data_IF_389007806148
#
_entry.id   IF_389007806148
#
_cell.length_a   1.000
_cell.length_b   1.000
_cell.length_c   1.000
_cell.angle_alpha   90.00
_cell.angle_beta   90.00
_cell.angle_gamma   90.00
#
_symmetry.space_group_name_H-M   'P 1'
#
loop_
_entity.id
_entity.type
_entity.pdbx_description
1 polymer ?
#
# COMPACT_ATOMS: atom_id res chain seq x y z
N UNK A 1 -4.88 12.71 -56.79
CA UNK A 1 -4.60 12.71 -55.66
C UNK A 1 -4.68 13.28 -54.44
N UNK A 2 -5.94 12.88 -54.11
CA UNK A 2 -7.08 13.50 -53.33
C UNK A 2 -6.84 12.27 -52.12
N UNK A 3 -7.26 11.10 -52.68
CA UNK A 3 -8.09 9.43 -51.79
C UNK A 3 -6.70 8.95 -51.46
N UNK A 4 -5.60 9.27 -51.74
CA UNK A 4 -4.55 8.49 -51.28
C UNK A 4 -3.88 9.57 -49.94
N UNK A 5 -4.38 10.54 -49.27
CA UNK A 5 -4.07 10.89 -48.16
C UNK A 5 -5.10 10.61 -47.49
N UNK A 6 -6.25 10.20 -47.43
CA UNK A 6 -7.45 9.71 -46.48
C UNK A 6 -7.37 8.31 -46.07
N UNK A 7 -6.24 7.82 -46.65
CA UNK A 7 -5.83 6.06 -46.15
C UNK A 7 -5.00 6.21 -45.14
N UNK A 8 -4.23 7.59 -45.01
CA UNK A 8 -2.70 7.34 -44.59
C UNK A 8 -3.03 7.64 -42.72
N UNK A 9 -4.41 8.50 -42.86
CA UNK A 9 -4.81 9.16 -41.64
C UNK A 9 -5.71 8.19 -41.08
N UNK A 10 -6.14 6.81 -41.27
CA UNK A 10 -6.80 5.65 -41.05
C UNK A 10 -5.64 4.49 -40.34
N UNK A 11 -4.52 4.81 -40.48
CA UNK A 11 -3.71 3.76 -40.57
C UNK A 11 -3.36 4.07 -38.87
N UNK A 12 -2.99 5.41 -38.65
CA UNK A 12 -2.54 5.90 -37.36
C UNK A 12 -3.47 5.61 -36.10
N UNK A 13 -4.75 5.51 -36.05
CA UNK A 13 -5.43 5.51 -35.25
C UNK A 13 -5.52 3.85 -34.43
N UNK A 14 -4.67 2.50 -35.42
CA UNK A 14 -4.80 1.55 -34.75
C UNK A 14 -3.76 1.37 -33.99
N UNK A 15 -2.91 1.97 -33.03
CA UNK A 15 -2.21 1.93 -31.93
C UNK A 15 -2.54 2.43 -30.72
N UNK A 16 -4.06 1.16 -30.54
CA UNK A 16 -4.25 0.52 -29.38
C UNK A 16 -3.45 0.02 -28.48
N UNK A 17 -2.99 0.32 -27.70
CA UNK A 17 -2.07 -0.20 -26.26
C UNK A 17 -2.88 -1.14 -25.94
N UNK A 18 -2.80 -2.45 -26.06
CA UNK A 18 -3.63 -3.39 -25.10
C UNK A 18 -2.41 -3.21 -24.19
N UNK A 19 -2.45 -2.93 -23.41
CA UNK A 19 -1.96 -3.58 -21.81
C UNK A 19 -2.14 -4.49 -21.19
N UNK A 20 -2.36 -5.92 -22.35
CA UNK A 20 -2.33 -6.88 -21.67
C UNK A 20 -1.18 -7.58 -20.90
N UNK A 21 -1.08 -6.97 -19.66
CA UNK A 21 0.47 -7.41 -19.34
C UNK A 21 -0.53 -7.85 -18.41
N UNK A 22 -0.71 -9.17 -17.62
CA UNK A 22 -1.28 -9.54 -16.12
C UNK A 22 0.28 -8.89 -15.38
N UNK A 23 -0.23 -7.81 -14.20
CA UNK A 23 0.05 -7.41 -13.18
C UNK A 23 0.98 -8.61 -12.36
N UNK A 24 1.53 -8.32 -12.92
CA UNK A 24 3.32 -8.91 -12.39
C UNK A 24 3.93 -7.79 -11.40
N UNK A 25 3.50 -8.11 -9.81
CA UNK A 25 3.28 -7.18 -8.97
C UNK A 25 4.53 -6.12 -9.36
N UNK A 26 4.48 -4.60 -9.33
CA UNK A 26 5.33 -4.04 -9.40
C UNK A 26 6.00 -3.68 -8.34
N UNK A 27 7.03 -4.30 -8.31
CA UNK A 27 7.80 -3.71 -6.96
C UNK A 27 8.34 -2.37 -6.39
N UNK A 28 7.16 -2.14 -5.67
CA UNK A 28 7.32 -0.98 -5.03
C UNK A 28 8.24 -0.56 -4.36
N UNK A 29 9.75 0.38 -5.04
CA UNK A 29 10.71 0.59 -4.45
C UNK A 29 10.48 2.14 -3.14
N UNK A 30 9.53 2.51 -3.29
CA UNK A 30 9.25 3.11 -1.96
C UNK A 30 9.39 2.44 -0.77
N UNK A 31 8.15 1.26 -0.52
CA UNK A 31 7.97 0.53 0.22
C UNK A 31 8.76 -0.50 1.00
N UNK A 32 10.32 -0.39 -0.14
CA UNK A 32 11.16 -1.38 0.36
C UNK A 32 12.03 -0.96 1.94
N UNK A 33 11.94 -2.66 2.62
CA UNK A 33 12.91 -2.08 3.80
C UNK A 33 12.29 -2.32 4.76
N UNK A 34 12.70 -2.37 5.99
CA UNK A 34 12.39 -2.33 7.25
C UNK A 34 11.53 -1.04 7.53
N UNK A 35 10.31 -0.82 8.77
CA UNK A 35 10.18 0.27 9.37
C UNK A 35 9.33 -0.36 10.48
N UNK A 36 10.00 0.78 11.32
CA UNK A 36 9.20 0.80 12.68
C UNK A 36 8.25 1.59 13.49
N UNK A 37 7.17 1.10 13.85
CA UNK A 37 6.09 1.56 14.20
C UNK A 37 6.03 2.82 15.49
N UNK A 38 5.84 4.00 15.45
CA UNK A 38 5.96 5.31 16.01
C UNK A 38 4.63 5.34 16.60
N UNK A 39 3.65 5.47 16.03
CA UNK A 39 2.32 6.23 16.38
C UNK A 39 1.10 5.25 15.66
N UNK A 40 -0.07 5.76 16.14
CA UNK A 40 -1.31 4.42 15.49
C UNK A 40 -2.65 6.16 15.96
N UNK A 41 -2.81 6.33 14.91
CA UNK A 41 -4.06 7.50 15.23
C UNK A 41 -5.50 6.63 14.87
N UNK A 42 -6.23 6.36 16.10
CA UNK A 42 -7.27 6.36 15.68
C UNK A 42 -8.62 6.58 16.38
N UNK A 43 -9.68 6.62 16.75
CA UNK A 43 -10.65 6.51 17.53
C UNK A 43 -10.75 5.49 18.72
N UNK A 44 -9.38 4.89 18.99
CA UNK A 44 -9.00 3.79 20.00
C UNK A 44 -8.39 4.54 21.82
N UNK A 45 -8.42 3.37 22.39
CA UNK A 45 -7.50 3.60 23.61
C UNK A 45 -6.26 2.66 23.31
N UNK A 46 -5.47 3.40 23.82
CA UNK A 46 -3.94 2.64 23.83
C UNK A 46 -3.56 3.38 25.94
N UNK A 47 -3.11 2.46 26.00
CA UNK A 47 -2.53 2.63 27.58
C UNK A 47 -1.17 3.86 27.40
N UNK A 48 -1.47 4.90 28.22
CA UNK A 48 -0.15 6.05 28.34
C UNK A 48 1.50 5.10 28.23
N UNK A 49 1.63 4.27 28.48
CA UNK A 49 3.09 3.77 28.40
C UNK A 49 2.96 2.70 26.64
N UNK A 50 2.26 2.56 26.33
CA UNK A 50 1.96 1.55 24.98
C UNK A 50 3.36 1.84 24.24
N UNK A 51 4.48 1.04 24.51
CA UNK A 51 5.08 1.06 23.27
C UNK A 51 4.86 0.88 21.86
N UNK A 52 4.62 1.57 20.89
CA UNK A 52 4.37 0.94 19.45
C UNK A 52 5.60 0.05 18.68
N UNK A 53 6.85 0.77 19.32
CA UNK A 53 8.34 0.17 18.22
C UNK A 53 8.48 -1.23 18.25
N UNK A 54 7.59 -1.78 19.15
CA UNK A 54 7.93 -3.18 19.39
C UNK A 54 7.17 -4.10 18.27
N UNK A 55 6.01 -3.38 17.69
CA UNK A 55 5.43 -3.29 16.24
C UNK A 55 6.74 -3.22 15.17
N UNK A 56 6.65 -3.94 14.12
CA UNK A 56 7.60 -3.40 13.13
C UNK A 56 7.26 -4.14 11.59
N UNK A 57 7.57 -3.70 10.49
CA UNK A 57 7.08 -4.53 9.66
C UNK A 57 8.28 -3.92 8.08
N UNK A 58 8.09 -5.25 6.89
CA UNK A 58 9.36 -5.08 6.84
C UNK A 58 8.52 -5.38 5.27
N UNK A 59 8.55 -4.49 4.30
CA UNK A 59 8.00 -4.92 2.40
C UNK A 59 9.59 -5.33 1.58
N UNK A 60 9.58 -6.38 1.32
CA UNK A 60 10.14 -7.13 -0.12
C UNK A 60 9.57 -7.45 -0.53
N UNK A 61 9.46 -7.00 -2.51
CA UNK A 61 8.60 -7.39 -3.38
C UNK A 61 7.46 -7.59 -2.75
N UNK A 62 6.42 -8.45 -3.34
CA UNK A 62 5.33 -8.45 -2.77
C UNK A 62 4.69 -9.17 -1.73
N UNK A 63 5.75 -9.37 -0.66
CA UNK A 63 5.70 -9.86 0.48
C UNK A 63 5.50 -8.66 1.68
N UNK A 64 4.81 -8.71 2.91
CA UNK A 64 5.29 -8.59 4.23
C UNK A 64 5.70 -9.04 5.29
N UNK A 65 6.76 -8.68 5.76
CA UNK A 65 6.56 -9.42 7.28
C UNK A 65 6.46 -8.41 8.49
N UNK A 66 5.18 -9.10 9.29
CA UNK A 66 5.47 -8.25 10.42
C UNK A 66 6.05 -8.86 11.47
N UNK A 67 6.78 -8.02 12.64
CA UNK A 67 6.75 -9.08 13.60
C UNK A 67 6.60 -7.97 15.01
N UNK A 68 6.03 -8.44 15.47
CA UNK A 68 5.65 -7.83 17.24
C UNK A 68 6.16 -8.42 18.36
N UNK A 69 6.78 -8.08 19.07
CA UNK A 69 7.40 -8.59 20.32
C UNK A 69 6.27 -8.59 21.33
N UNK A 70 5.50 -7.95 21.62
CA UNK A 70 4.14 -7.28 22.48
C UNK A 70 2.76 -8.30 21.58
N UNK A 71 2.31 -8.63 22.91
CA UNK A 71 0.93 -9.17 22.20
C UNK A 71 0.00 -7.99 21.99
N UNK A 72 0.18 -7.07 21.80
CA UNK A 72 -0.48 -5.85 20.90
C UNK A 72 -0.57 -6.09 19.37
N UNK A 73 -1.59 -5.77 18.85
CA UNK A 73 -1.85 -6.35 17.55
C UNK A 73 -2.05 -4.54 16.84
N UNK A 74 -0.90 -4.46 15.84
CA UNK A 74 -1.90 -3.10 14.99
C UNK A 74 -2.36 -3.06 13.75
N UNK A 75 -1.30 -2.97 13.26
CA UNK A 75 -1.59 -3.31 11.76
C UNK A 75 -2.12 -4.89 11.44
N UNK A 76 -1.04 -5.78 11.51
CA UNK A 76 -1.54 -7.11 11.41
C UNK A 76 -0.75 -8.15 12.77
N UNK A 77 -1.39 -9.05 12.41
CA UNK A 77 -0.60 -10.29 13.71
C UNK A 77 1.08 -10.30 12.87
N UNK A 78 1.69 -11.16 13.59
CA UNK A 78 3.03 -11.37 13.69
C UNK A 78 3.14 -12.29 12.44
N UNK A 79 3.71 -12.13 11.64
CA UNK A 79 3.62 -13.64 10.28
C UNK A 79 4.29 -12.91 8.94
N UNK A 80 4.28 -13.43 7.81
CA UNK A 80 4.33 -13.21 6.43
C UNK A 80 3.07 -12.92 5.60
N UNK A 81 2.83 -11.92 5.11
CA UNK A 81 1.35 -11.64 4.02
C UNK A 81 1.96 -10.95 2.33
N UNK A 82 1.56 -11.83 2.11
CA UNK A 82 1.60 -11.07 0.14
C UNK A 82 0.61 -9.69 0.37
N UNK A 83 0.94 -9.32 -0.39
CA UNK A 83 0.22 -7.90 -0.95
C UNK A 83 0.44 -7.91 -2.22
N UNK A 84 -0.10 -7.04 -2.81
CA UNK A 84 -0.24 -5.98 -4.25
C UNK A 84 -0.46 -4.63 -3.86
N UNK A 85 -0.02 -3.91 -5.04
CA UNK A 85 -0.14 -2.39 -5.33
C UNK A 85 -0.37 -1.84 -6.49
N UNK A 86 -1.36 -0.91 -6.51
CA UNK A 86 -2.15 -0.01 -7.66
C UNK A 86 -1.87 1.04 -7.24
N UNK A 87 -0.70 2.20 -7.73
CA UNK A 87 -0.61 3.11 -7.66
C UNK A 87 0.10 3.54 -6.32
N UNK A 88 -1.49 4.45 -5.10
CA UNK A 88 -0.45 3.92 -4.02
C UNK A 88 -1.43 3.78 -2.76
N UNK A 89 -1.84 2.55 -3.57
CA UNK A 89 -2.97 1.34 -2.57
C UNK A 89 -2.56 0.07 -2.75
N UNK A 90 -2.14 -0.45 -1.19
CA UNK A 90 -1.67 -1.68 -1.20
C UNK A 90 -3.27 -2.35 -0.68
N UNK A 91 -3.68 -3.88 -1.18
CA UNK A 91 -4.19 -5.12 -1.20
C UNK A 91 -3.66 -5.99 -0.87
N UNK A 92 -4.48 -6.66 0.32
CA UNK A 92 -4.39 -7.92 0.99
C UNK A 92 -5.33 -8.87 0.48
N UNK A 93 -5.47 -10.45 0.20
CA UNK A 93 -5.64 -11.36 -0.06
C UNK A 93 -7.21 -11.29 0.75
N UNK A 94 -7.73 -10.97 1.72
CA UNK A 94 -8.76 -10.48 2.31
C UNK A 94 -9.60 -9.49 1.88
N UNK A 95 -8.66 -8.73 1.20
CA UNK A 95 -9.86 -7.53 0.87
C UNK A 95 -9.69 -6.29 1.72
N UNK A 96 -8.40 -5.97 2.75
CA UNK A 96 -8.03 -5.42 3.18
C UNK A 96 -6.91 -4.70 2.58
N UNK A 97 -7.43 -2.95 2.94
CA UNK A 97 -6.56 -2.03 1.95
C UNK A 97 -6.15 -1.02 2.60
N UNK A 98 -5.28 -0.45 2.12
CA UNK A 98 -4.32 1.05 3.28
C UNK A 98 -4.06 1.84 1.98
N UNK A 99 -4.06 2.76 2.37
CA UNK A 99 -3.37 3.76 1.39
C UNK A 99 -2.03 4.51 1.88
N UNK A 100 -0.92 4.21 1.14
CA UNK A 100 0.32 4.74 1.79
C UNK A 100 0.52 6.22 1.01
N UNK A 101 1.31 6.64 1.87
CA UNK A 101 2.23 7.88 1.56
C UNK A 101 3.77 7.50 1.78
N UNK A 102 4.60 7.88 1.35
CA UNK A 102 6.22 8.00 1.86
C UNK A 102 6.74 9.31 1.64
N UNK A 103 7.20 9.92 2.84
CA UNK A 103 8.12 11.13 2.92
C UNK A 103 8.98 10.54 3.37
N UNK A 104 10.68 10.92 2.89
CA UNK A 104 11.58 10.77 3.02
C UNK A 104 11.83 9.16 3.80
N UNK A 105 11.65 9.23 4.96
CA UNK A 105 11.80 8.19 6.04
C UNK A 105 10.64 7.46 6.45
N UNK A 106 10.23 8.44 6.57
CA UNK A 106 8.22 8.25 7.32
C UNK A 106 7.62 8.00 5.86
N UNK A 107 6.32 6.86 6.50
CA UNK A 107 5.60 5.48 6.01
C UNK A 107 4.15 6.15 6.35
N UNK A 108 3.47 6.18 5.93
CA UNK A 108 1.70 6.59 6.28
C UNK A 108 0.81 5.56 5.60
N UNK A 109 0.83 4.75 6.61
CA UNK A 109 -0.38 3.95 6.05
C UNK A 109 -1.80 4.16 6.64
N UNK A 110 -2.84 4.22 6.03
CA UNK A 110 -4.37 5.14 6.43
C UNK A 110 -4.94 3.93 5.45
N UNK A 111 -6.00 2.99 6.79
CA UNK A 111 -6.49 2.35 6.51
C UNK A 111 -7.78 2.95 5.56
N UNK A 112 -8.30 2.07 4.48
CA UNK A 112 -9.47 2.85 3.76
C UNK A 112 -10.71 1.98 4.14
N UNK A 113 -11.50 2.70 4.61
CA UNK A 113 -12.47 2.39 5.38
C UNK A 113 -13.63 1.94 4.60
N UNK A 114 -14.80 1.69 5.04
CA UNK A 114 -15.78 1.75 4.57
C UNK A 114 -16.66 2.79 4.91
N UNK A 115 -17.05 3.91 3.64
CA UNK A 115 -17.48 5.26 3.62
C UNK A 115 -18.93 5.35 4.54
N UNK A 116 -19.87 4.23 4.80
CA UNK A 116 -20.93 4.42 5.08
C UNK A 116 -21.02 4.13 7.41
N UNK A 117 -19.30 4.18 7.32
CA UNK A 117 -18.95 4.07 8.64
C UNK A 117 -18.07 5.17 9.22
N UNK A 118 -18.38 5.94 10.46
CA UNK A 118 -18.32 7.30 10.49
C UNK A 118 -16.74 7.46 11.06
N UNK A 119 -16.14 6.57 11.61
CA UNK A 119 -15.27 6.35 12.73
C UNK A 119 -14.25 5.34 12.77
N UNK A 120 -13.95 4.69 11.60
CA UNK A 120 -12.89 3.68 11.60
C UNK A 120 -11.20 3.99 10.99
N UNK A 121 -11.72 5.60 10.72
CA UNK A 121 -10.11 5.93 10.29
C UNK A 121 -8.81 5.47 11.03
N UNK A 122 -7.97 4.84 10.43
CA UNK A 122 -7.37 4.15 11.20
C UNK A 122 -5.60 4.42 10.58
N UNK A 123 -5.08 5.54 11.20
CA UNK A 123 -3.58 5.71 10.38
C UNK A 123 -2.13 5.27 11.34
N UNK A 124 -1.61 4.08 10.73
CA UNK A 124 -0.07 4.09 11.11
C UNK A 124 0.96 4.75 10.51
N UNK A 125 1.81 5.32 11.85
CA UNK A 125 2.87 6.40 10.73
C UNK A 125 4.46 5.22 11.69
N UNK A 126 5.18 4.81 10.52
CA UNK A 126 6.23 4.46 10.76
C UNK A 126 7.39 4.75 10.35
N UNK A 127 8.69 5.11 10.81
CA UNK A 127 9.51 5.77 10.50
C UNK A 127 10.85 4.31 9.70
N UNK A 128 11.81 4.57 8.89
CA UNK A 128 12.79 3.95 7.92
C UNK A 128 13.22 3.57 9.39
N UNK A 129 14.16 2.12 9.75
CA UNK A 129 15.51 1.98 10.65
C UNK A 129 16.62 1.78 8.91
#
# INVERSE_FOLDING_TARGET
MRKITTILLLAILAVSCSADNPEEGVVNVDLEGNWVLENVSCFCFFEPDTDFSTHRISFEGSKLTVSSTDDNFFLMEDGKYNYTVAGNLITFPDGVQYRYQVDNQQLQLNFVDNPELADDEVTFTYYKK
#
